data_IF_183150203917
#
_entry.id   IF_183150203917
#
_cell.length_a   1.000
_cell.length_b   1.000
_cell.length_c   1.000
_cell.angle_alpha   90.00
_cell.angle_beta   90.00
_cell.angle_gamma   90.00
#
_symmetry.space_group_name_H-M   'P 1'
#
loop_
_entity.id
_entity.type
_entity.pdbx_description
1 polymer ?
#
# COMPACT_ATOMS: atom_id res chain seq x y z
N UNK A 1 -11.40 -6.31 15.49
CA UNK A 1 -10.54 -5.84 15.36
C UNK A 1 -10.23 -5.09 13.75
N UNK A 2 -9.78 -3.98 13.49
CA UNK A 2 -10.57 -3.58 12.22
C UNK A 2 -9.17 -3.77 11.42
N UNK A 3 -9.30 -4.13 10.18
CA UNK A 3 -8.63 -4.60 9.43
C UNK A 3 -8.88 -3.52 7.97
N UNK A 4 -7.68 -3.27 7.23
CA UNK A 4 -7.74 -2.53 6.19
C UNK A 4 -6.41 -3.23 5.50
N UNK A 5 -6.24 -2.96 3.96
CA UNK A 5 -5.69 -3.06 2.81
C UNK A 5 -4.94 -1.56 2.71
N UNK A 6 -4.01 -1.70 2.88
CA UNK A 6 -2.82 -1.39 2.50
C UNK A 6 -1.80 -0.99 1.26
N UNK A 7 -1.70 0.06 0.40
CA UNK A 7 -0.95 0.11 -0.59
C UNK A 7 0.44 0.22 -0.46
N UNK A 8 1.52 0.28 -1.65
CA UNK A 8 2.71 0.31 -1.73
C UNK A 8 3.12 2.29 -1.30
N UNK A 9 2.05 2.84 -1.43
CA UNK A 9 2.45 4.35 -1.42
C UNK A 9 2.40 4.30 0.02
N UNK A 10 2.20 3.38 0.82
CA UNK A 10 1.38 3.98 2.14
C UNK A 10 3.30 3.43 2.73
N UNK A 11 3.30 1.94 2.52
CA UNK A 11 4.33 1.26 2.95
C UNK A 11 5.59 2.06 2.85
N UNK A 12 5.90 2.25 1.34
CA UNK A 12 6.99 3.21 1.15
C UNK A 12 7.37 3.84 2.11
N UNK A 13 6.43 4.88 3.02
CA UNK A 13 6.80 5.53 4.00
C UNK A 13 7.34 5.08 5.40
N UNK A 14 7.23 4.05 5.62
CA UNK A 14 7.53 3.27 6.82
C UNK A 14 9.35 2.73 6.21
N UNK A 15 9.87 3.26 5.04
CA UNK A 15 10.81 2.57 4.51
C UNK A 15 12.24 3.18 4.00
N UNK A 16 11.53 4.88 3.62
CA UNK A 16 12.09 5.63 3.16
C UNK A 16 12.42 6.77 3.90
N UNK A 17 13.87 7.08 3.66
CA UNK A 17 14.44 8.65 4.33
C UNK A 17 12.79 9.74 4.97
N UNK A 18 12.86 9.91 6.12
CA UNK A 18 11.60 11.03 6.35
C UNK A 18 12.20 12.34 5.24
N UNK A 19 13.26 12.51 4.55
CA UNK A 19 13.21 14.12 3.96
C UNK A 19 12.44 13.73 2.55
N UNK A 20 11.77 14.73 2.20
CA UNK A 20 11.11 14.61 1.12
C UNK A 20 10.11 13.76 1.32
N UNK A 21 9.53 13.08 2.47
CA UNK A 21 8.10 12.98 2.67
C UNK A 21 6.88 12.99 3.10
N UNK A 22 5.81 13.12 2.76
CA UNK A 22 4.64 13.69 3.35
C UNK A 22 4.08 12.73 4.26
N UNK A 23 3.01 13.30 5.00
CA UNK A 23 2.49 12.32 5.68
C UNK A 23 2.60 11.18 6.58
N UNK A 24 4.16 11.28 7.16
CA UNK A 24 4.68 10.35 7.87
C UNK A 24 4.52 10.51 9.03
N UNK A 25 3.50 10.86 10.10
CA UNK A 25 2.84 10.83 11.35
C UNK A 25 1.74 10.13 11.27
N UNK A 26 0.79 10.17 10.06
CA UNK A 26 -0.29 9.32 9.50
C UNK A 26 0.26 7.76 9.48
N UNK A 27 0.97 7.67 8.48
CA UNK A 27 1.92 6.29 7.93
C UNK A 27 2.63 5.82 9.21
N UNK A 28 3.34 6.28 10.02
CA UNK A 28 3.91 5.79 11.96
C UNK A 28 2.67 5.27 12.29
N UNK A 29 1.71 5.81 12.63
CA UNK A 29 0.84 5.66 13.22
C UNK A 29 -0.07 4.68 12.77
N UNK A 30 0.29 4.37 11.52
CA UNK A 30 -0.79 3.16 11.39
C UNK A 30 0.32 2.28 11.53
N UNK A 31 1.18 1.78 11.20
CA UNK A 31 2.43 1.22 11.45
C UNK A 31 2.50 0.84 13.27
N UNK A 32 2.34 1.38 13.68
CA UNK A 32 2.29 1.67 15.37
C UNK A 32 1.21 0.89 15.80
N UNK A 33 -0.22 1.26 14.97
CA UNK A 33 -1.27 0.61 15.46
C UNK A 33 -1.14 -0.96 15.03
N UNK A 34 -0.69 -1.13 13.74
CA UNK A 34 -0.55 -2.89 13.08
C UNK A 34 0.58 -3.34 14.00
N UNK A 35 1.49 -2.92 14.48
CA UNK A 35 2.55 -3.77 15.31
C UNK A 35 2.41 -3.84 17.10
N UNK A 36 1.44 -3.20 17.41
CA UNK A 36 0.68 -3.02 18.61
C UNK A 36 -0.74 -3.94 18.59
N UNK A 37 -0.74 -4.56 17.38
CA UNK A 37 -1.98 -5.32 17.10
C UNK A 37 -3.37 -4.86 17.83
N UNK A 38 -3.17 -3.33 17.44
CA UNK A 38 -4.89 -2.88 17.57
C UNK A 38 -5.27 -2.92 16.20
N UNK A 39 -4.70 -3.20 14.83
CA UNK A 39 -5.54 -3.07 13.92
C UNK A 39 -4.80 -4.45 13.04
N UNK A 40 -5.45 -5.13 11.74
CA UNK A 40 -4.80 -5.81 11.18
C UNK A 40 -4.41 -4.80 9.82
N UNK A 41 -3.44 -5.28 8.75
CA UNK A 41 -2.87 -4.71 7.93
C UNK A 41 -3.46 -5.84 6.74
N UNK A 42 -3.62 -5.87 5.24
CA UNK A 42 -3.81 -6.37 4.95
C UNK A 42 -3.27 -5.56 2.99
N UNK A 43 -2.82 -6.99 2.23
CA UNK A 43 -2.15 -6.31 0.68
C UNK A 43 -2.21 -7.35 -0.28
N UNK A 44 -2.43 -7.46 -1.38
CA UNK A 44 -2.37 -8.09 -2.49
C UNK A 44 -0.79 -8.44 -2.60
N UNK A 45 -0.34 -9.86 -2.90
CA UNK A 45 1.00 -10.17 -3.45
C UNK A 45 2.14 -9.27 -4.03
N UNK A 46 1.15 -8.55 -5.00
CA UNK A 46 1.61 -7.58 -5.69
C UNK A 46 2.52 -6.36 -4.62
N UNK A 47 2.06 -6.00 -4.09
CA UNK A 47 3.11 -5.33 -3.06
C UNK A 47 4.26 -5.62 -2.29
N UNK A 48 4.50 -6.68 -2.84
CA UNK A 48 6.36 -7.25 -2.31
C UNK A 48 7.10 -6.71 -3.61
N UNK A 49 6.70 -7.09 -4.91
CA UNK A 49 7.69 -6.26 -6.02
C UNK A 49 7.88 -5.14 -6.23
N UNK A 50 6.28 -4.59 -5.91
CA UNK A 50 6.43 -3.17 -5.93
C UNK A 50 6.94 -2.58 -4.52
N UNK A 51 7.11 -2.78 -3.59
CA UNK A 51 8.22 -1.84 -2.18
C UNK A 51 9.84 -2.49 -3.10
N UNK A 52 9.75 -3.63 -3.31
CA UNK A 52 11.33 -3.94 -4.08
C UNK A 52 11.50 -2.52 -5.26
N UNK A 53 10.84 -2.51 -6.22
CA UNK A 53 10.87 -1.40 -7.40
C UNK A 53 10.50 0.03 -6.53
N UNK A 54 9.97 0.58 -5.17
CA UNK A 54 9.95 2.26 -4.96
C UNK A 54 11.56 1.97 -4.42
N UNK A 55 12.07 0.78 -3.92
CA UNK A 55 13.30 1.10 -3.13
C UNK A 55 14.57 1.12 -4.49
N UNK A 56 14.43 -0.21 -5.67
CA UNK A 56 15.49 -0.03 -6.74
C UNK A 56 15.54 1.50 -7.17
N UNK A 57 14.07 2.79 -7.26
CA UNK A 57 13.89 3.88 -7.79
C UNK A 57 14.80 4.88 -6.97
N UNK A 58 14.23 4.27 -5.18
CA UNK A 58 15.26 5.10 -4.38
C UNK A 58 16.64 5.27 -4.42
N UNK A 59 17.71 4.18 -4.58
CA UNK A 59 18.53 3.68 -4.78
C UNK A 59 18.98 4.73 -6.11
N UNK A 60 18.82 4.63 -7.26
CA UNK A 60 18.99 5.15 -8.83
C UNK A 60 18.76 6.53 -8.69
N UNK A 61 17.85 7.16 -8.15
CA UNK A 61 17.74 8.44 -7.27
C UNK A 61 18.68 9.45 -6.04
N UNK A 62 19.50 8.28 -5.88
CA UNK A 62 20.88 8.51 -4.77
C UNK A 62 20.00 8.87 -3.16
N UNK A 63 18.69 8.74 -3.01
CA UNK A 63 18.09 8.81 -2.19
C UNK A 63 17.92 7.87 -0.89
N UNK A 64 18.96 6.34 -0.91
CA UNK A 64 19.14 5.63 -0.53
C UNK A 64 20.94 4.90 -0.77
N UNK A 65 21.48 4.70 -0.21
CA UNK A 65 22.21 3.10 -0.71
C UNK A 65 21.77 2.11 -1.02
N UNK A 66 22.04 0.90 -2.01
CA UNK A 66 21.84 -0.31 -1.91
C UNK A 66 21.94 -1.20 -0.83
N UNK A 67 22.97 -0.98 -0.12
CA UNK A 67 22.94 -1.61 1.06
C UNK A 67 21.41 -1.21 2.50
N UNK A 68 21.36 0.10 2.54
CA UNK A 68 19.83 0.18 2.66
C UNK A 68 18.92 0.51 2.34
N UNK A 69 18.54 -0.08 1.16
CA UNK A 69 17.81 -0.65 0.33
C UNK A 69 17.10 -2.32 0.76
N UNK A 70 18.76 -2.89 0.56
CA UNK A 70 18.36 -4.10 1.18
C UNK A 70 17.82 -4.37 2.69
N UNK A 71 18.57 -3.79 3.56
CA UNK A 71 17.71 -3.81 4.78
C UNK A 71 16.37 -3.16 5.09
N UNK A 72 15.87 -2.17 4.15
CA UNK A 72 14.47 -2.08 4.48
C UNK A 72 13.28 -2.92 4.22
N UNK A 73 14.20 -3.59 3.05
CA UNK A 73 13.16 -4.45 2.21
C UNK A 73 13.34 -6.11 3.83
N UNK A 74 14.33 -6.27 3.49
CA UNK A 74 14.14 -6.87 4.83
C UNK A 74 12.99 -6.52 6.26
N UNK A 75 13.39 -5.49 6.19
CA UNK A 75 12.39 -4.48 7.71
C UNK A 75 10.89 -5.25 7.28
N UNK A 76 11.05 -4.47 5.98
CA UNK A 76 9.23 -4.78 5.17
C UNK A 76 8.93 -6.31 5.60
N UNK A 77 9.62 -7.97 5.09
CA UNK A 77 9.81 -8.82 5.22
C UNK A 77 9.03 -9.21 6.33
N UNK A 78 9.97 -8.38 7.20
CA UNK A 78 9.55 -8.74 8.94
C UNK A 78 8.18 -8.58 9.76
N UNK A 79 8.23 -7.44 8.94
CA UNK A 79 6.20 -7.17 9.49
C UNK A 79 5.35 -8.15 9.05
N UNK A 80 5.53 -8.96 8.42
CA UNK A 80 4.68 -9.86 7.92
C UNK A 80 3.50 -9.83 7.61
N UNK A 81 3.06 -8.78 6.90
CA UNK A 81 1.51 -7.98 6.25
C UNK A 81 1.29 -9.55 5.63
N UNK A 82 -0.23 -9.74 5.74
CA UNK A 82 -0.58 -10.87 5.26
C UNK A 82 -0.86 -10.35 4.13
N UNK A 83 -0.73 -11.39 2.68
CA UNK A 83 -0.71 -10.72 1.75
C UNK A 83 -2.10 -11.94 0.84
N UNK A 84 -2.50 -11.48 -0.21
CA UNK A 84 -3.58 -12.42 -0.76
C UNK A 84 -2.94 -12.32 -1.82
N UNK A 85 -2.78 -13.56 -2.86
CA UNK A 85 -2.57 -14.33 -3.97
C UNK A 85 -3.67 -13.33 -5.26
N UNK A 86 -2.76 -12.68 -6.20
CA UNK A 86 -3.28 -11.56 -7.07
C UNK A 86 -4.01 -12.18 -7.93
N UNK A 87 -3.65 -13.76 -8.08
CA UNK A 87 -5.09 -14.74 -8.91
C UNK A 87 -6.65 -14.54 -8.52
N UNK A 88 -6.81 -14.45 -6.96
CA UNK A 88 -8.11 -14.66 -6.80
C UNK A 88 -8.66 -13.09 -7.01
N UNK A 89 -7.64 -12.32 -7.34
CA UNK A 89 -8.76 -10.98 -7.56
C UNK A 89 -8.88 -10.19 -9.09
N UNK A 90 -7.99 -11.46 -10.59
CA UNK A 90 -7.82 -10.77 -11.50
C UNK A 90 -9.00 -10.34 -12.11
N UNK A 91 -10.12 -11.15 -12.12
CA UNK A 91 -11.41 -10.54 -12.79
C UNK A 91 -12.24 -9.66 -12.34
N UNK A 92 -11.95 -9.23 -11.20
CA UNK A 92 -12.52 -7.86 -10.46
C UNK A 92 -11.71 -7.19 -10.83
N UNK A 93 -10.64 -6.84 -10.45
CA UNK A 93 -9.76 -6.19 -10.89
C UNK A 93 -10.08 -5.79 -12.36
N UNK A 94 -9.58 -6.23 -13.24
CA UNK A 94 -10.18 -6.00 -14.68
C UNK A 94 -11.10 -5.44 -14.75
N UNK A 95 -12.58 -5.69 -14.34
CA UNK A 95 -13.88 -5.37 -14.13
C UNK A 95 -13.80 -3.57 -13.62
N UNK A 96 -13.13 -3.46 -12.78
CA UNK A 96 -12.60 -2.11 -12.30
C UNK A 96 -11.45 -1.19 -13.25
N UNK A 97 -10.94 -1.69 -13.63
CA UNK A 97 -9.94 -1.02 -14.41
C UNK A 97 -10.54 -0.94 -15.49
N UNK A 98 -11.33 -1.66 -16.54
CA UNK A 98 -12.05 -0.93 -17.61
C UNK A 98 -12.93 -0.31 -17.47
N UNK A 99 -14.12 -0.89 -16.14
CA UNK A 99 -15.25 0.81 -15.67
C UNK A 99 -14.88 2.13 -15.12
N UNK A 100 -13.27 2.13 -14.84
CA UNK A 100 -13.10 3.33 -13.85
C UNK A 100 -12.17 4.06 -14.53
N UNK A 101 -11.25 3.58 -15.27
CA UNK A 101 -10.17 3.64 -15.92
C UNK A 101 -9.13 3.91 -15.40
N UNK A 102 -8.37 3.28 -14.20
CA UNK A 102 -7.72 2.54 -13.59
C UNK A 102 -6.40 2.16 -13.50
N UNK A 103 -5.28 1.59 -13.68
CA UNK A 103 -4.28 0.79 -13.83
C UNK A 103 -4.89 -0.48 -13.09
N UNK A 104 -4.21 -1.87 -13.84
CA UNK A 104 -4.75 -2.97 -13.37
C UNK A 104 -4.44 -3.34 -11.97
N UNK A 105 -3.23 -2.78 -11.61
CA UNK A 105 -1.78 -2.52 -10.33
C UNK A 105 -2.95 -2.00 -9.01
N UNK A 106 -3.55 -0.62 -9.56
CA UNK A 106 -4.21 -0.06 -8.77
C UNK A 106 -5.58 -0.87 -8.11
N UNK A 107 -6.42 -1.50 -9.07
CA UNK A 107 -7.28 -2.14 -9.28
C UNK A 107 -7.51 -3.35 -8.29
N UNK A 108 -6.27 -3.78 -8.21
CA UNK A 108 -5.71 -4.94 -7.37
C UNK A 108 -6.03 -4.97 -5.97
N UNK A 109 -5.74 -4.10 -5.31
CA UNK A 109 -5.74 -3.26 -3.94
C UNK A 109 -7.39 -2.98 -3.70
N UNK A 110 -7.89 -2.50 -5.06
CA UNK A 110 -9.57 -1.78 -4.45
C UNK A 110 -10.54 -2.87 -4.47
N UNK A 111 -9.87 -4.11 -5.42
CA UNK A 111 -10.51 -5.59 -5.40
C UNK A 111 -10.50 -6.01 -4.08
N UNK A 112 -8.96 -6.26 -3.60
CA UNK A 112 -9.15 -6.80 -2.41
C UNK A 112 -10.00 -6.09 -1.05
N UNK A 113 -9.81 -4.61 -0.90
CA UNK A 113 -10.29 -4.16 0.03
C UNK A 113 -12.36 -4.67 -0.73
N UNK A 114 -12.61 -4.42 -1.57
CA UNK A 114 -14.45 -5.18 -1.61
C UNK A 114 -14.30 -6.07 -1.39
N UNK A 115 -13.42 -7.33 -1.56
CA UNK A 115 -13.64 -8.58 -1.13
C UNK A 115 -13.56 -8.94 0.44
N UNK A 116 -12.59 -8.29 0.39
CA UNK A 116 -12.09 -8.33 2.39
C UNK A 116 -13.72 -7.74 2.77
N UNK A 117 -14.83 -6.75 2.31
CA UNK A 117 -15.03 -5.79 3.33
C UNK A 117 -14.64 -4.82 4.22
N UNK A 118 -13.31 -4.29 3.83
CA UNK A 118 -12.37 -3.43 4.16
C UNK A 118 -11.86 -2.08 3.35
N UNK A 119 -11.56 -1.13 3.77
CA UNK A 119 -11.33 -0.17 3.43
C UNK A 119 -9.38 -0.08 2.97
N UNK A 120 -9.67 -0.10 1.34
CA UNK A 120 -8.18 0.58 1.20
C UNK A 120 -7.47 1.96 1.49
N UNK A 121 -6.56 1.97 2.44
CA UNK A 121 -5.52 3.00 2.87
C UNK A 121 -4.84 3.24 2.10
N UNK A 122 -4.92 4.75 1.27
CA UNK A 122 -3.84 4.86 0.12
C UNK A 122 -3.10 6.31 0.67
N UNK A 123 -1.84 6.49 -0.06
CA UNK A 123 -1.21 7.95 0.08
C UNK A 123 -1.60 8.81 -1.28
N UNK A 124 -2.23 7.84 -2.01
CA UNK A 124 -2.31 8.66 -3.93
C UNK A 124 -3.41 9.09 -4.19
N UNK A 125 -3.70 10.48 -3.43
CA UNK A 125 -5.37 11.39 -3.61
C UNK A 125 -5.54 11.45 -4.97
N UNK A 126 -4.70 11.10 -5.82
CA UNK A 126 -5.49 11.00 -7.43
C UNK A 126 -6.54 10.23 -7.54
N UNK A 127 -6.19 8.61 -6.83
CA UNK A 127 -7.13 7.40 -6.47
C UNK A 127 -7.71 7.67 -6.08
N UNK A 128 -7.73 8.60 -4.74
CA UNK A 128 -8.87 8.60 -3.82
C UNK A 128 -9.85 9.74 -4.36
N UNK A 129 -9.31 10.74 -4.95
CA UNK A 129 -10.82 11.50 -5.88
C UNK A 129 -11.24 10.67 -7.07
N UNK A 130 -10.50 9.83 -7.74
CA UNK A 130 -11.52 8.93 -8.91
C UNK A 130 -12.09 7.92 -8.49
N UNK A 131 -11.70 7.55 -7.02
CA UNK A 131 -12.63 6.18 -6.58
C UNK A 131 -13.29 6.39 -5.32
N UNK A 132 -12.89 7.24 -4.60
CA UNK A 132 -13.14 7.27 -2.98
C UNK A 132 -15.03 7.45 -2.75
N UNK A 133 -15.09 8.06 -4.01
CA UNK A 133 -16.82 8.48 -3.74
C UNK A 133 -18.01 6.77 -4.24
N UNK A 134 -17.05 5.85 -4.84
CA UNK A 134 -17.65 4.63 -5.37
C UNK A 134 -17.50 3.18 -4.61
N UNK A 135 -16.02 3.64 -4.44
CA UNK A 135 -15.40 2.67 -3.59
C UNK A 135 -14.59 2.73 -2.40
N UNK A 136 -14.84 2.03 -1.34
CA UNK A 136 -14.04 1.70 0.05
C UNK A 136 -12.59 2.51 -0.33
N UNK A 137 -12.05 3.22 -0.47
CA UNK A 137 -10.58 3.96 -0.70
C UNK A 137 -10.47 4.93 0.04
N UNK A 138 -9.93 5.10 0.91
CA UNK A 138 -9.40 6.31 2.20
C UNK A 138 -8.11 6.90 2.23
N UNK A 139 -8.13 7.83 2.25
CA UNK A 139 -6.93 8.86 1.55
C UNK A 139 -6.40 8.58 2.96
N UNK A 140 -4.55 8.55 3.43
CA UNK A 140 -3.88 8.44 4.52
C UNK A 140 -4.12 9.67 5.32
N UNK A 141 -3.95 10.87 4.52
CA UNK A 141 -4.08 12.06 5.04
C UNK A 141 -4.93 12.07 6.15
N UNK A 142 -6.36 11.86 6.10
CA UNK A 142 -7.69 11.51 6.78
C UNK A 142 -7.56 10.38 7.80
N UNK A 143 -6.47 9.94 8.21
CA UNK A 143 -6.38 8.84 8.91
C UNK A 143 -6.04 10.10 10.65
#
# INVERSE_FOLDING_TARGET
>A
MTTCVVDASVAAKWLLPAAGESLLEQANRLLERYVGRELQLLAPDLIEPEIGNVLWKAVRNRRISAANAENSLRRFTELSIPVVPSTDLLVRSLQISVTCDRSFYDSLYVALALTTRTELVTADERLVKALGSRFPVRWLGAL
#
